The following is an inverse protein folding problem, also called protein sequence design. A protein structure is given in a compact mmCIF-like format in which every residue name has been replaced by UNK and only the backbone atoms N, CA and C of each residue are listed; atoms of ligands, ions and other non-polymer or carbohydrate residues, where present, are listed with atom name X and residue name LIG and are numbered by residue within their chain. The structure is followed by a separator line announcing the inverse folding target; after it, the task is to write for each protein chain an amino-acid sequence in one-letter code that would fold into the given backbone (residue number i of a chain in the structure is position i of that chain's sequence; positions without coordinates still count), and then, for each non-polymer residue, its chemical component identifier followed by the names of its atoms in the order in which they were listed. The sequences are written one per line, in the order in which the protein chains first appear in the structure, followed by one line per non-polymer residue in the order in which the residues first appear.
data_IF_373214060491
#
_entry.id   IF_373214060491
#
_cell.length_a   1.000
_cell.length_b   1.000
_cell.length_c   1.000
_cell.angle_alpha   90.00
_cell.angle_beta   90.00
_cell.angle_gamma   90.00
#
_symmetry.space_group_name_H-M   'P 1'
#
loop_
_entity.id
_entity.type
_entity.pdbx_description
1 polymer ?
#
# COMPACT_ATOMS: atom_id res chain seq x y z
N UNK A 1 18.19 6.39 39.70
CA UNK A 1 18.56 5.37 38.02
C UNK A 1 17.22 5.73 37.35
N UNK A 2 18.33 6.49 36.40
CA UNK A 2 16.49 7.07 35.63
C UNK A 2 16.84 6.06 34.59
N UNK A 3 16.32 5.30 33.86
CA UNK A 3 16.55 4.37 32.63
C UNK A 3 15.76 4.95 31.82
N UNK A 4 16.58 6.22 30.70
CA UNK A 4 16.52 6.41 29.48
C UNK A 4 16.42 5.36 27.85
N UNK A 5 15.24 4.41 28.25
CA UNK A 5 15.21 3.71 26.81
C UNK A 5 15.11 4.47 25.77
N UNK A 6 15.70 4.51 25.07
CA UNK A 6 15.59 5.17 23.42
C UNK A 6 15.06 4.52 23.00
N UNK A 7 14.18 4.54 21.92
CA UNK A 7 13.46 3.94 21.29
C UNK A 7 14.11 4.42 19.97
N UNK A 8 14.60 3.79 18.88
CA UNK A 8 15.27 3.47 17.71
C UNK A 8 13.73 3.47 16.91
N UNK A 9 13.15 4.90 16.44
CA UNK A 9 12.26 4.56 15.15
C UNK A 9 13.21 4.46 13.92
N UNK A 10 12.72 3.30 13.27
CA UNK A 10 13.54 2.80 11.54
C UNK A 10 12.60 3.79 11.06
N UNK A 11 13.94 4.35 10.01
CA UNK A 11 13.31 5.41 8.93
C UNK A 11 12.62 4.94 8.06
N UNK A 12 11.46 5.44 7.88
CA UNK A 12 10.93 4.84 6.26
C UNK A 12 10.38 4.40 5.73
N UNK A 13 8.95 4.07 6.96
CA UNK A 13 7.93 2.73 6.21
C UNK A 13 6.63 3.88 5.55
N UNK A 14 7.64 4.81 4.10
CA UNK A 14 6.39 5.27 4.38
C UNK A 14 5.86 4.69 2.96
N UNK A 15 4.31 4.48 2.75
CA UNK A 15 3.22 4.32 1.41
C UNK A 15 3.07 4.48 0.80
N UNK A 16 3.80 4.57 -0.97
CA UNK A 16 3.43 4.93 -1.64
C UNK A 16 2.52 5.20 -2.19
N UNK A 17 1.40 6.45 -2.09
CA UNK A 17 0.09 6.37 -2.94
C UNK A 17 0.15 6.80 -4.44
N UNK A 18 -0.16 5.56 -5.39
CA UNK A 18 -0.39 5.92 -6.59
C UNK A 18 -2.00 6.72 -6.89
N UNK A 19 -1.91 7.63 -8.09
CA UNK A 19 -3.26 8.44 -8.57
C UNK A 19 -3.73 7.71 -9.40
N UNK A 20 -4.86 7.35 -9.90
CA UNK A 20 -5.57 7.35 -10.84
C UNK A 20 -4.78 7.73 -12.20
N UNK A 21 -4.91 7.01 -13.57
CA UNK A 21 -4.33 7.19 -14.56
C UNK A 21 -2.84 7.22 -14.59
N UNK A 22 -2.43 6.68 -13.08
CA UNK A 22 -0.91 6.19 -13.44
C UNK A 22 -0.58 5.14 -14.10
N UNK A 23 0.43 4.91 -14.60
CA UNK A 23 0.52 3.29 -15.39
C UNK A 23 1.31 2.68 -14.90
N UNK A 24 0.85 1.46 -14.36
CA UNK A 24 1.73 0.75 -13.56
C UNK A 24 0.73 -0.42 -13.81
N UNK A 25 1.40 -2.02 -13.46
CA UNK A 25 1.16 -3.29 -13.43
C UNK A 25 0.81 -3.58 -11.72
N UNK A 26 0.49 -4.58 -11.47
CA UNK A 26 -0.02 -5.65 -10.03
C UNK A 26 -1.36 -5.36 -9.94
N UNK A 27 -1.53 -5.60 -7.96
CA UNK A 27 -2.49 -5.72 -7.88
C UNK A 27 -2.75 -4.17 -6.71
N UNK A 28 -3.94 -3.64 -6.12
CA UNK A 28 -4.11 -2.57 -5.69
C UNK A 28 -4.97 -2.52 -5.19
N UNK A 29 -5.04 -1.73 -3.53
CA UNK A 29 -6.49 -1.46 -2.96
C UNK A 29 -6.57 0.06 -2.74
N UNK A 30 -8.19 0.68 -3.14
CA UNK A 30 -8.01 1.65 -2.88
C UNK A 30 -8.23 2.38 -1.34
N UNK A 31 -7.59 3.61 -1.37
CA UNK A 31 -6.90 4.10 0.25
C UNK A 31 -7.85 4.22 0.65
N UNK A 32 -9.06 4.42 0.21
CA UNK A 32 -10.08 5.44 0.91
C UNK A 32 -11.26 4.35 1.52
N UNK A 33 -11.27 2.84 0.91
CA UNK A 33 -12.42 2.10 0.96
C UNK A 33 -11.85 0.37 0.88
N UNK A 34 -10.82 0.58 0.49
CA UNK A 34 -10.01 -1.11 0.30
C UNK A 34 -10.27 -1.80 -0.61
N UNK A 35 -10.83 -1.10 -1.92
CA UNK A 35 -11.58 -1.84 -2.91
C UNK A 35 -10.17 -2.57 -3.25
N UNK A 36 -10.01 -3.46 -3.99
CA UNK A 36 -9.47 -4.65 -4.65
C UNK A 36 -9.13 -4.47 -6.05
N UNK A 37 -7.98 -4.23 -6.95
CA UNK A 37 -7.86 -4.58 -8.12
C UNK A 37 -6.42 -5.08 -8.95
N UNK A 38 -6.86 -5.85 -9.81
CA UNK A 38 -5.41 -6.30 -10.47
C UNK A 38 -5.43 -5.26 -12.11
N UNK A 39 -4.44 -4.38 -11.67
CA UNK A 39 -3.95 -3.59 -12.85
C UNK A 39 -3.44 -4.07 -13.94
N UNK A 40 -3.12 -3.86 -15.36
CA UNK A 40 -1.90 -4.03 -16.43
C UNK A 40 -2.01 -2.73 -17.31
N UNK A 41 -2.50 -1.71 -17.02
CA UNK A 41 -2.10 -0.68 -17.77
C UNK A 41 -2.81 1.03 -17.05
N UNK A 42 -3.32 0.89 -16.63
CA UNK A 42 -3.84 2.40 -15.92
C UNK A 42 -4.53 2.19 -14.35
N UNK A 43 -4.42 2.78 -13.78
CA UNK A 43 -5.04 2.98 -12.03
C UNK A 43 -6.36 3.32 -12.74
N UNK A 44 -7.72 2.88 -12.63
CA UNK A 44 -9.22 3.58 -12.67
C UNK A 44 -9.71 4.61 -11.27
N UNK A 45 -10.03 4.88 -11.97
CA UNK A 45 -11.62 5.83 -10.28
C UNK A 45 -12.06 4.53 -9.64
N UNK A 46 -11.50 4.48 -8.38
CA UNK A 46 -12.54 3.73 -7.72
C UNK A 46 -14.46 3.62 -7.90
N UNK A 47 -14.25 2.04 -8.34
CA UNK A 47 -15.98 1.64 -8.60
C UNK A 47 -16.91 2.06 -7.12
N UNK A 48 -16.33 2.01 -6.21
CA UNK A 48 -16.53 1.54 -4.90
C UNK A 48 -17.50 3.22 -4.29
N UNK A 49 -16.12 3.73 -4.11
CA UNK A 49 -16.26 5.49 -3.06
C UNK A 49 -15.84 6.66 -3.84
N UNK A 50 -15.19 6.27 -5.38
CA UNK A 50 -15.17 7.04 -6.30
C UNK A 50 -13.81 7.85 -6.13
N UNK A 51 -13.19 6.94 -4.68
CA UNK A 51 -11.17 7.84 -4.47
C UNK A 51 -10.81 7.49 -5.90
N UNK A 52 -9.31 8.44 -5.47
CA UNK A 52 -8.18 8.66 -6.62
C UNK A 52 -7.02 7.40 -6.16
N UNK A 53 -7.13 7.50 -4.63
CA UNK A 53 -5.66 7.40 -4.02
C UNK A 53 -6.00 5.73 -3.98
N UNK A 54 -4.75 5.13 -4.48
CA UNK A 54 -4.39 3.72 -4.29
C UNK A 54 -3.00 3.46 -3.77
N UNK A 55 -3.06 2.03 -3.40
CA UNK A 55 -2.00 1.40 -2.70
C UNK A 55 -1.63 0.79 -3.26
N UNK A 56 -0.22 -0.26 -3.38
CA UNK A 56 0.14 -1.31 -3.80
C UNK A 56 -0.04 -2.22 -2.52
N UNK A 57 -0.90 -3.40 -3.30
CA UNK A 57 -0.35 -4.47 -2.13
C UNK A 57 0.88 -5.40 -2.50
N UNK A 58 1.57 -5.30 -1.28
CA UNK A 58 2.29 -6.30 -1.08
C UNK A 58 1.97 -7.51 -1.27
N UNK A 59 0.67 -7.87 -0.73
CA UNK A 59 0.23 -9.22 -0.59
C UNK A 59 0.14 -9.82 -2.10
N UNK A 60 0.89 -10.71 -2.09
CA UNK A 60 0.69 -11.51 -3.51
C UNK A 60 -0.19 -13.47 -2.69
N UNK A 61 -0.80 -13.99 -3.37
CA UNK A 61 -1.21 -15.14 -2.63
C UNK A 61 -0.51 -16.10 -2.55
N UNK A 62 1.04 -15.96 -3.42
CA UNK A 62 2.22 -16.78 -3.41
C UNK A 62 2.80 -16.17 -3.22
N UNK A 63 2.85 -14.61 -2.67
CA UNK A 63 3.96 -13.92 -1.84
C UNK A 63 4.43 -14.87 -0.69
N UNK A 64 5.89 -14.36 -0.17
CA UNK A 64 6.45 -14.70 1.16
C UNK A 64 5.68 -13.67 2.32
N UNK A 65 4.77 -14.36 3.28
CA UNK A 65 4.52 -13.52 4.20
C UNK A 65 5.86 -12.43 4.69
N UNK A 66 5.87 -11.09 4.78
CA UNK A 66 6.66 -10.95 5.70
C UNK A 66 6.83 -11.04 7.34
N UNK A 67 8.33 -11.71 6.95
CA UNK A 67 8.81 -12.29 8.06
C UNK A 67 9.04 -11.95 8.99
N UNK A 68 7.93 -11.58 10.34
CA UNK A 68 8.20 -10.66 11.59
C UNK A 68 9.07 -11.28 12.14
N UNK A 69 10.45 -10.46 12.21
CA UNK A 69 11.61 -11.57 12.89
C UNK A 69 12.16 -10.03 13.83
#
# INVERSE_FOLDING_TARGET
MQDTTTVRVAPDEFVEFLVTGAAVKGEFHCSECGYGVTIVRALPVCPMCRGTSWERSAWSPFGKAPSLL
#
